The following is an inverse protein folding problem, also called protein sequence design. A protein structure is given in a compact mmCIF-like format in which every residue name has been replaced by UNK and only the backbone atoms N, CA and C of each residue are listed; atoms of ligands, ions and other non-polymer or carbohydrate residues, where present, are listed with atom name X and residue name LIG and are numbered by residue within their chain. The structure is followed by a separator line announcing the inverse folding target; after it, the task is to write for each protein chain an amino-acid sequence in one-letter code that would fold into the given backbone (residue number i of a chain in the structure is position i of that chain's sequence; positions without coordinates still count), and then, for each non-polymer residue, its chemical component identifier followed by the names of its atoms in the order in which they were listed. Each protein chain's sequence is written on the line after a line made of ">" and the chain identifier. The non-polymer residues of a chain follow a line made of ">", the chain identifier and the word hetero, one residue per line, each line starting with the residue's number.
data_IF_448154581088
#
_entry.id   IF_448154581088
#
_cell.length_a   1.000
_cell.length_b   1.000
_cell.length_c   1.000
_cell.angle_alpha   90.00
_cell.angle_beta   90.00
_cell.angle_gamma   90.00
#
_symmetry.space_group_name_H-M   'P 1'
#
loop_
_entity.id
_entity.type
_entity.pdbx_description
1 polymer ?
#
# COMPACT_ATOMS: atom_id res chain seq x y z
N UNK A 1 -18.98 2.28 3.48
CA UNK A 1 -17.43 3.02 3.04
C UNK A 1 -16.71 3.46 4.50
N UNK A 2 -16.03 3.27 5.02
CA UNK A 2 -15.83 3.67 6.17
C UNK A 2 -14.04 4.92 5.54
N UNK A 3 -14.75 6.02 6.62
CA UNK A 3 -13.51 7.15 6.07
C UNK A 3 -13.01 7.19 7.44
N UNK A 4 -11.50 7.61 7.18
CA UNK A 4 -10.77 8.05 8.27
C UNK A 4 -9.80 9.17 7.86
N UNK A 5 -9.55 9.56 9.11
CA UNK A 5 -8.99 10.96 9.26
C UNK A 5 -7.71 10.72 9.36
N UNK A 6 -6.85 11.09 8.59
CA UNK A 6 -5.43 11.09 8.99
C UNK A 6 -4.62 11.98 10.03
N UNK A 7 -3.56 12.18 10.51
CA UNK A 7 -2.78 13.36 11.14
C UNK A 7 -2.40 14.53 10.71
N UNK A 8 -2.47 14.63 9.18
CA UNK A 8 -2.20 15.42 8.66
C UNK A 8 -3.97 16.56 8.15
N UNK A 9 -5.22 15.94 8.72
CA UNK A 9 -6.55 16.31 8.72
C UNK A 9 -7.30 16.23 7.92
N UNK A 10 -6.47 15.33 6.33
CA UNK A 10 -7.10 14.95 5.26
C UNK A 10 -8.34 13.59 5.88
N UNK A 11 -9.36 13.44 4.59
CA UNK A 11 -9.93 12.32 5.05
C UNK A 11 -9.65 11.01 3.87
N UNK A 12 -9.80 10.05 4.11
CA UNK A 12 -9.50 8.83 2.91
C UNK A 12 -10.69 7.60 3.40
N UNK A 13 -10.88 7.49 2.01
CA UNK A 13 -11.82 6.47 2.01
C UNK A 13 -10.96 5.15 2.77
N UNK A 14 -11.14 4.17 3.75
CA UNK A 14 -10.23 3.23 4.47
C UNK A 14 -10.46 2.28 3.58
N UNK A 15 -10.50 1.86 2.51
CA UNK A 15 -10.38 0.97 1.45
C UNK A 15 -9.34 1.48 0.31
N UNK A 16 -9.20 3.02 0.17
CA UNK A 16 -8.29 3.43 -0.87
C UNK A 16 -7.23 3.93 0.19
N UNK A 17 -7.03 3.82 1.13
CA UNK A 17 -5.93 4.48 2.10
C UNK A 17 -5.04 2.79 2.44
N UNK A 18 -5.84 1.45 2.48
CA UNK A 18 -5.13 0.57 2.96
C UNK A 18 -4.37 0.25 1.51
N UNK A 19 -5.27 0.20 0.09
CA UNK A 19 -4.57 -0.21 -0.69
C UNK A 19 -3.01 0.78 -1.30
N UNK A 20 -3.16 1.85 -1.07
CA UNK A 20 -2.62 3.44 -1.26
C UNK A 20 -1.12 2.64 -0.75
N UNK A 21 -1.18 2.37 0.96
CA UNK A 21 -0.52 2.18 1.74
C UNK A 21 0.25 0.99 1.74
N UNK A 22 -0.13 -0.26 0.44
CA UNK A 22 0.51 -1.43 0.32
C UNK A 22 0.97 -1.02 -1.31
N UNK A 23 0.70 -0.42 -1.81
CA UNK A 23 1.58 0.44 -3.10
C UNK A 23 2.69 0.74 -3.22
N UNK A 24 3.91 0.11 -3.67
CA UNK A 24 5.21 0.96 -3.39
C UNK A 24 4.41 2.24 -4.46
N UNK A 25 5.52 3.67 -4.21
CA UNK A 25 7.08 3.68 -3.84
C UNK A 25 6.93 3.44 -2.36
N UNK A 26 7.89 2.63 -1.42
CA UNK A 26 7.26 2.41 0.25
C UNK A 26 8.38 3.80 0.75
N UNK A 27 9.36 3.55 0.10
CA UNK A 27 10.72 4.48 0.06
C UNK A 27 10.44 5.92 0.53
N UNK A 28 11.19 6.61 1.66
CA UNK A 28 10.51 8.22 1.98
C UNK A 28 9.57 8.77 2.83
N UNK A 29 8.78 7.30 3.10
CA UNK A 29 6.96 7.25 3.27
C UNK A 29 6.02 7.85 2.44
N UNK A 30 5.03 7.55 2.67
CA UNK A 30 3.90 7.98 1.90
C UNK A 30 3.11 9.09 1.96
N UNK A 31 3.79 10.10 1.22
CA UNK A 31 2.72 11.45 1.06
C UNK A 31 1.39 11.28 1.00
N UNK A 32 0.76 12.44 1.86
CA UNK A 32 -0.84 13.38 1.61
C UNK A 32 -0.64 13.60 -0.02
N UNK A 33 -1.43 13.37 -0.52
CA UNK A 33 -1.40 13.99 -2.04
C UNK A 33 -2.02 15.12 -1.61
N UNK A 34 -2.97 15.53 -0.82
CA UNK A 34 -3.41 16.88 -0.62
C UNK A 34 -2.59 18.09 -0.15
N UNK A 35 -1.79 17.49 0.88
CA UNK A 35 -0.61 18.27 1.46
C UNK A 35 0.54 18.61 1.35
N UNK A 36 1.18 16.99 0.52
CA UNK A 36 2.36 16.53 0.87
C UNK A 36 3.16 16.36 1.95
N UNK A 37 2.68 15.98 3.56
CA UNK A 37 2.92 15.63 4.49
C UNK A 37 2.67 14.29 4.49
N UNK A 38 4.37 13.73 5.15
CA UNK A 38 4.08 12.60 5.48
C UNK A 38 2.77 11.99 6.35
N UNK A 39 2.25 10.44 5.36
CA UNK A 39 0.99 9.93 6.26
C UNK A 39 1.36 8.95 7.18
N UNK A 40 1.25 9.63 8.62
CA UNK A 40 1.72 8.51 9.95
C UNK A 40 0.29 8.12 10.46
N UNK A 41 0.85 7.11 11.26
CA UNK A 41 -0.97 6.60 11.81
C UNK A 41 -0.48 4.86 12.22
N UNK A 42 -0.86 5.20 13.06
CA UNK A 42 -0.25 4.03 14.83
C UNK A 42 -0.58 2.57 13.73
N UNK A 43 -1.82 2.46 13.57
CA UNK A 43 -2.16 1.08 13.23
C UNK A 43 -1.53 0.84 11.62
N UNK A 44 -0.69 1.60 10.86
CA UNK A 44 -0.35 1.29 9.75
C UNK A 44 1.42 1.71 9.52
N UNK A 45 1.85 1.57 10.82
CA UNK A 45 3.05 1.75 11.19
C UNK A 45 3.99 0.59 11.14
N UNK A 46 3.85 0.21 9.86
CA UNK A 46 4.76 -0.81 9.10
C UNK A 46 5.82 0.06 8.65
N UNK A 47 7.57 -0.74 8.51
CA UNK A 47 8.70 -0.51 8.08
C UNK A 47 8.40 -0.40 6.21
N UNK A 48 9.25 0.27 5.80
CA UNK A 48 9.21 0.86 4.78
C UNK A 48 9.83 -0.69 3.97
N UNK A 49 10.69 -1.52 4.64
CA UNK A 49 11.34 -2.79 4.23
C UNK A 49 10.33 -3.95 4.07
N UNK A 50 9.37 -3.93 5.28
CA UNK A 50 8.57 -4.95 5.55
C UNK A 50 7.56 -4.60 4.34
N UNK A 51 6.91 -3.66 4.18
CA UNK A 51 6.04 -3.37 3.30
C UNK A 51 6.58 -3.64 1.97
N UNK A 52 7.83 -3.41 1.52
CA UNK A 52 8.36 -4.07 0.26
C UNK A 52 8.90 -5.24 -0.03
N UNK A 53 9.24 -6.16 1.00
CA UNK A 53 9.16 -7.90 0.85
C UNK A 53 7.64 -8.14 1.24
N UNK A 54 6.71 -7.57 1.57
CA UNK A 54 5.33 -8.69 1.33
C UNK A 54 4.78 -7.92 -0.17
N UNK A 55 5.17 -6.82 -0.21
CA UNK A 55 5.07 -6.53 -1.76
C UNK A 55 5.53 -7.58 -3.14
N UNK A 56 6.75 -7.36 -3.04
CA UNK A 56 7.68 -7.91 -3.92
C UNK A 56 6.81 -9.86 -3.78
N UNK A 57 6.66 -10.17 -2.38
CA UNK A 57 6.41 -11.64 -2.30
C UNK A 57 5.10 -11.80 -3.43
N UNK A 58 3.52 -10.67 -2.70
CA UNK A 58 2.87 -10.72 -3.21
C UNK A 58 2.07 -10.76 -4.99
N UNK A 59 3.76 -9.82 -5.69
CA UNK A 59 3.76 -9.49 -6.87
C UNK A 59 4.71 -11.24 -7.77
N UNK A 60 5.19 -11.68 -7.26
CA UNK A 60 6.04 -12.67 -7.31
C UNK A 60 4.67 -14.08 -7.30
N UNK A 61 4.02 -14.33 -6.30
CA UNK A 61 3.33 -15.52 -6.36
C UNK A 61 2.02 -15.15 -7.57
N UNK A 62 1.83 -13.61 -7.68
CA UNK A 62 0.66 -13.36 -8.98
C UNK A 62 1.64 -13.55 -10.40
N UNK A 63 3.01 -13.09 -10.42
CA UNK A 63 3.76 -13.88 -11.79
C UNK A 63 3.99 -15.21 -11.47
N UNK A 64 3.53 -16.16 -10.28
CA UNK A 64 3.49 -17.50 -10.77
C UNK A 64 2.49 -18.15 -11.58
N UNK A 65 1.29 -17.25 -10.46
CA UNK A 65 -0.57 -17.58 -11.17
C UNK A 65 -0.41 -17.77 -12.93
N UNK A 66 0.31 -16.60 -12.70
CA UNK A 66 -0.43 -15.99 -14.33
C UNK A 66 0.81 -16.96 -15.52
N UNK A 67 2.25 -17.80 -15.23
CA UNK A 67 2.83 -18.72 -15.81
C UNK A 67 2.14 -20.13 -15.61
N UNK A 68 1.40 -20.27 -14.73
CA UNK A 68 0.39 -21.56 -14.72
C UNK A 68 -0.84 -21.33 -15.50
N UNK A 69 -1.21 -20.17 -15.43
CA UNK A 69 -2.61 -19.84 -16.82
C UNK A 69 -2.22 -20.28 -17.79
N UNK A 70 -0.68 -19.23 -18.26
CA UNK A 70 -0.27 -19.73 -19.51
C UNK A 70 -0.39 -20.97 -20.08
N UNK A 71 0.45 -21.83 -19.08
CA UNK A 71 0.72 -23.14 -19.67
C UNK A 71 -0.38 -23.85 -19.96
N UNK A 72 -1.62 -23.65 -19.24
CA UNK A 72 -3.34 -24.17 -19.65
C UNK A 72 -4.02 -23.72 -20.89
N UNK A 73 -3.36 -22.54 -21.72
CA UNK A 73 -4.26 -22.48 -22.85
C UNK A 73 -3.46 -22.62 -23.86
#
# INVERSE_FOLDING_TARGET
>A
MHVERLYCGHLFHLQCLVTFMKTPPFHGGKKCPTCGQRIYHEKWGVSDKLAEERWAHQQARARELAEVEDFFN
#
